data_IF_777302238650
#
_entry.id   IF_777302238650
#
_cell.length_a   1.000
_cell.length_b   1.000
_cell.length_c   1.000
_cell.angle_alpha   90.00
_cell.angle_beta   90.00
_cell.angle_gamma   90.00
#
_symmetry.space_group_name_H-M   'P 1'
#
loop_
_entity.id
_entity.type
_entity.pdbx_description
1 polymer ?
#
# COMPACT_ATOMS: atom_id res chain seq x y z
N UNK A 1 67.44 -14.91 -9.58
CA UNK A 1 65.79 -14.81 -9.52
C UNK A 1 64.79 -16.25 -9.97
N UNK A 2 64.35 -16.76 -9.42
CA UNK A 2 63.33 -18.18 -9.06
C UNK A 2 62.14 -17.90 -9.73
N UNK A 3 62.01 -18.56 -10.76
CA UNK A 3 60.60 -18.48 -11.63
C UNK A 3 59.85 -19.09 -10.89
N UNK A 4 58.49 -18.56 -10.67
CA UNK A 4 57.45 -18.94 -9.88
C UNK A 4 56.93 -20.35 -10.33
N UNK A 5 55.95 -20.90 -9.87
CA UNK A 5 55.53 -22.16 -10.03
C UNK A 5 55.30 -22.16 -11.07
N UNK A 6 54.45 -23.13 -11.67
CA UNK A 6 53.89 -23.16 -12.79
C UNK A 6 52.43 -22.92 -12.37
N UNK A 7 52.19 -23.50 -11.41
CA UNK A 7 50.16 -22.87 -11.11
C UNK A 7 49.70 -21.81 -10.72
N UNK A 8 51.04 -20.93 -10.30
CA UNK A 8 51.20 -19.53 -9.93
C UNK A 8 50.72 -18.53 -11.03
N UNK A 9 51.78 -19.16 -12.09
CA UNK A 9 51.85 -18.11 -13.68
C UNK A 9 50.74 -18.47 -13.90
N UNK A 10 49.75 -19.44 -14.06
CA UNK A 10 48.62 -20.31 -15.00
C UNK A 10 47.57 -19.11 -14.33
N UNK A 11 47.49 -19.53 -12.96
CA UNK A 11 46.80 -18.79 -12.32
C UNK A 11 46.79 -17.16 -12.28
N UNK A 12 47.81 -16.34 -12.30
CA UNK A 12 48.18 -15.47 -12.83
C UNK A 12 47.81 -14.45 -13.75
N UNK A 13 47.84 -15.66 -15.02
CA UNK A 13 47.73 -15.49 -16.59
C UNK A 13 46.03 -15.60 -16.48
N UNK A 14 45.29 -16.49 -15.95
CA UNK A 14 43.72 -16.39 -15.85
C UNK A 14 42.84 -15.10 -15.04
N UNK A 15 43.82 -15.10 -13.64
CA UNK A 15 43.13 -13.39 -13.21
C UNK A 15 43.16 -12.21 -13.93
N UNK A 16 44.37 -12.12 -14.68
CA UNK A 16 44.50 -11.25 -15.71
C UNK A 16 43.66 -11.03 -17.07
N UNK A 17 43.17 -12.33 -17.62
CA UNK A 17 42.23 -12.00 -18.67
C UNK A 17 40.78 -11.74 -17.82
N UNK A 18 40.39 -12.46 -16.92
CA UNK A 18 39.30 -12.22 -16.58
C UNK A 18 38.65 -10.46 -15.84
N UNK A 19 40.08 -9.98 -15.70
CA UNK A 19 40.00 -8.32 -15.47
C UNK A 19 39.72 -7.74 -16.61
N UNK A 20 40.73 -8.72 -17.83
CA UNK A 20 40.28 -7.78 -19.27
C UNK A 20 38.56 -7.75 -19.86
N UNK A 21 38.05 -9.68 -19.27
CA UNK A 21 37.11 -9.26 -20.05
C UNK A 21 35.85 -8.85 -19.04
N UNK A 22 36.26 -8.27 -17.67
CA UNK A 22 35.35 -7.44 -16.99
C UNK A 22 35.52 -6.56 -17.39
N UNK A 23 36.60 -5.72 -17.77
CA UNK A 23 36.66 -4.19 -18.36
C UNK A 23 35.82 -4.06 -19.67
N UNK A 24 35.79 -5.47 -20.58
CA UNK A 24 34.65 -4.81 -22.03
C UNK A 24 33.82 -5.29 -22.02
N UNK A 25 32.82 -5.79 -20.68
CA UNK A 25 31.78 -5.85 -20.30
C UNK A 25 31.11 -4.44 -19.81
N UNK A 26 32.18 -3.72 -18.69
CA UNK A 26 31.70 -2.84 -18.20
C UNK A 26 31.42 -1.74 -19.13
N UNK A 27 32.12 -1.54 -20.72
CA UNK A 27 32.48 -0.71 -21.17
C UNK A 27 31.17 -0.58 -22.20
N UNK A 28 30.47 -1.40 -22.31
CA UNK A 28 28.91 -1.87 -22.68
C UNK A 28 29.08 -2.74 -24.73
N UNK A 29 30.42 -2.97 -24.72
CA UNK A 29 30.46 -3.37 -25.90
C UNK A 29 30.60 -4.61 -26.08
N UNK A 30 30.43 -5.45 -24.95
CA UNK A 30 30.52 -7.13 -25.19
C UNK A 30 29.13 -7.93 -25.31
N UNK A 31 29.16 -8.87 -26.26
CA UNK A 31 28.27 -10.17 -26.67
C UNK A 31 28.13 -10.72 -25.69
N UNK A 32 27.25 -11.90 -25.31
CA UNK A 32 26.71 -12.97 -24.58
C UNK A 32 28.11 -13.67 -24.47
N UNK A 33 28.67 -13.92 -25.26
CA UNK A 33 29.99 -15.06 -25.07
C UNK A 33 31.55 -14.00 -24.33
N UNK A 34 30.93 -13.14 -24.04
CA UNK A 34 32.14 -12.77 -23.42
C UNK A 34 31.45 -12.75 -22.47
N UNK A 35 30.69 -12.90 -21.08
CA UNK A 35 29.82 -13.04 -19.89
C UNK A 35 30.15 -14.63 -19.52
N UNK A 36 30.16 -15.51 -20.88
CA UNK A 36 30.32 -17.20 -20.58
C UNK A 36 31.71 -17.04 -20.41
N UNK A 37 32.60 -16.54 -21.13
CA UNK A 37 34.38 -16.82 -21.16
C UNK A 37 34.56 -16.20 -19.69
N UNK A 38 33.89 -15.13 -18.98
CA UNK A 38 33.98 -14.85 -17.93
C UNK A 38 34.17 -15.52 -16.86
N UNK A 39 32.67 -16.58 -16.88
CA UNK A 39 32.48 -17.54 -15.80
C UNK A 39 33.20 -18.85 -16.21
N UNK A 40 33.58 -18.61 -17.25
CA UNK A 40 34.13 -20.70 -17.24
C UNK A 40 35.67 -19.57 -16.56
N UNK A 41 36.37 -19.10 -17.02
CA UNK A 41 37.46 -18.49 -16.59
C UNK A 41 37.48 -17.86 -14.86
N UNK A 42 36.25 -18.24 -14.18
CA UNK A 42 36.24 -18.04 -12.41
C UNK A 42 35.93 -19.34 -12.36
N UNK A 43 35.10 -19.98 -12.85
CA UNK A 43 35.35 -21.71 -12.67
C UNK A 43 36.94 -22.03 -12.44
N UNK A 44 37.72 -21.94 -13.40
CA UNK A 44 38.78 -22.57 -13.52
C UNK A 44 39.94 -22.00 -12.28
N UNK A 45 39.58 -20.54 -12.30
CA UNK A 45 40.59 -20.29 -10.86
C UNK A 45 40.49 -21.10 -9.68
N UNK A 46 38.61 -21.13 -9.54
CA UNK A 46 38.31 -22.18 -8.23
C UNK A 46 38.73 -23.18 -8.60
N UNK A 47 38.76 -23.91 -9.54
CA UNK A 47 39.66 -25.74 -9.51
C UNK A 47 40.92 -25.31 -8.64
N UNK A 48 41.60 -24.49 -9.56
CA UNK A 48 43.19 -24.12 -9.56
C UNK A 48 43.63 -23.80 -7.91
N UNK A 49 42.69 -23.74 -7.43
CA UNK A 49 43.03 -22.42 -5.73
C UNK A 49 42.46 -24.08 -4.68
N UNK A 50 41.66 -25.09 -5.21
CA UNK A 50 41.16 -25.87 -4.36
C UNK A 50 42.21 -27.33 -4.37
N UNK A 51 42.67 -27.62 -4.88
CA UNK A 51 43.95 -28.88 -5.08
C UNK A 51 44.70 -29.10 -4.37
N UNK A 52 44.92 -28.36 -3.36
CA UNK A 52 45.94 -28.30 -2.54
C UNK A 52 46.24 -28.75 -1.15
N UNK A 53 45.53 -29.68 -0.62
CA UNK A 53 45.91 -30.58 0.67
C UNK A 53 44.82 -31.46 0.67
N UNK A 54 45.04 -32.55 0.13
CA UNK A 54 44.71 -34.49 0.81
C UNK A 54 45.72 -35.02 0.64
N UNK A 55 46.21 -35.44 2.17
CA UNK A 55 46.80 -36.88 2.78
C UNK A 55 46.88 -36.79 4.05
N UNK A 56 46.58 -38.14 4.91
CA UNK A 56 47.60 -38.91 6.09
C UNK A 56 46.28 -39.03 7.19
N UNK A 57 46.31 -40.10 6.95
CA UNK A 57 45.51 -41.10 7.83
C UNK A 57 46.03 -41.14 10.12
N UNK A 58 45.25 -41.10 10.51
CA UNK A 58 45.06 -42.45 11.90
C UNK A 58 46.17 -41.96 12.89
N UNK A 59 45.97 -41.51 13.80
CA UNK A 59 46.63 -42.37 14.99
C UNK A 59 45.83 -41.05 16.39
N UNK A 60 45.65 -42.08 17.47
CA UNK A 60 44.75 -41.63 18.53
C UNK A 60 46.47 -41.33 19.44
N UNK A 61 46.30 -40.00 20.09
CA UNK A 61 46.26 -39.98 21.74
C UNK A 61 46.28 -38.40 22.34
N UNK A 62 45.42 -37.36 22.57
CA UNK A 62 45.87 -36.74 23.86
C UNK A 62 46.84 -35.96 23.98
N UNK A 63 46.98 -34.74 23.85
CA UNK A 63 47.48 -33.79 24.40
C UNK A 63 47.32 -32.21 24.09
N UNK A 64 46.75 -31.38 24.93
CA UNK A 64 47.15 -29.92 24.96
C UNK A 64 46.44 -28.74 24.13
N UNK A 65 45.16 -28.41 24.88
CA UNK A 65 43.92 -27.03 24.72
C UNK A 65 45.37 -26.05 24.35
N UNK A 66 45.01 -25.32 22.93
CA UNK A 66 45.05 -24.27 22.15
C UNK A 66 45.08 -24.56 20.66
N UNK A 67 44.30 -24.74 20.18
CA UNK A 67 44.05 -23.99 18.66
C UNK A 67 42.25 -24.20 18.02
N UNK A 68 41.80 -23.11 18.75
CA UNK A 68 40.28 -22.95 18.14
C UNK A 68 40.77 -22.62 16.83
N UNK A 69 40.22 -23.28 16.01
CA UNK A 69 40.65 -22.31 14.42
C UNK A 69 39.85 -20.99 14.26
N UNK A 70 40.64 -20.14 14.43
CA UNK A 70 40.63 -19.01 14.40
C UNK A 70 39.79 -18.57 12.88
N UNK A 71 38.92 -17.94 13.32
CA UNK A 71 38.00 -17.26 12.38
C UNK A 71 38.79 -16.53 11.05
N UNK A 72 38.50 -17.26 10.13
CA UNK A 72 39.03 -16.73 8.83
C UNK A 72 39.57 -14.88 8.38
N UNK A 73 40.76 -14.11 8.18
CA UNK A 73 40.78 -13.20 8.07
C UNK A 73 39.98 -12.16 7.12
N UNK A 74 39.75 -12.68 6.21
CA UNK A 74 38.35 -12.47 5.24
C UNK A 74 37.24 -12.56 5.40
N UNK A 75 36.79 -12.85 6.82
CA UNK A 75 35.43 -12.85 7.43
C UNK A 75 35.17 -11.58 8.44
N UNK A 76 36.29 -11.69 8.72
CA UNK A 76 36.52 -10.36 10.06
C UNK A 76 36.81 -8.74 9.59
N UNK A 77 35.83 -8.06 9.85
CA UNK A 77 36.01 -6.45 9.69
C UNK A 77 36.73 -5.83 9.86
N UNK A 78 37.70 -5.20 8.80
CA UNK A 78 39.00 -4.68 9.00
C UNK A 78 38.89 -3.44 10.29
N UNK A 79 37.76 -3.13 10.48
CA UNK A 79 37.74 -1.98 11.33
C UNK A 79 37.38 -2.36 12.88
N UNK A 80 36.48 -3.08 13.18
CA UNK A 80 36.32 -3.94 14.05
C UNK A 80 37.08 -5.23 14.75
N UNK A 81 37.88 -6.11 14.27
CA UNK A 81 38.28 -7.23 14.04
C UNK A 81 37.50 -8.51 14.52
N UNK A 82 36.06 -7.85 14.01
CA UNK A 82 35.10 -9.07 14.23
C UNK A 82 34.02 -9.62 12.75
N UNK A 83 33.57 -10.74 13.13
CA UNK A 83 32.73 -11.12 12.22
C UNK A 83 31.96 -10.49 11.54
N UNK A 84 32.22 -10.13 10.28
CA UNK A 84 31.25 -9.35 9.40
C UNK A 84 29.57 -10.14 9.46
N UNK A 85 28.48 -9.09 10.05
CA UNK A 85 27.10 -9.94 10.03
C UNK A 85 26.45 -9.44 9.06
N UNK A 86 26.79 -7.90 8.36
CA UNK A 86 26.39 -7.77 7.25
C UNK A 86 27.33 -6.61 6.34
N UNK A 87 28.31 -7.91 5.49
CA UNK A 87 29.00 -7.54 4.49
C UNK A 87 29.48 -6.21 3.63
N UNK A 88 29.75 -5.15 3.45
CA UNK A 88 29.53 -3.94 2.26
C UNK A 88 31.14 -3.93 1.71
N UNK A 89 30.75 -3.63 0.36
CA UNK A 89 31.96 -3.41 -0.43
C UNK A 89 31.91 -1.51 -0.55
N UNK A 90 33.19 -1.14 -0.33
CA UNK A 90 33.23 0.37 -0.58
C UNK A 90 34.16 0.42 -1.95
N UNK A 91 33.86 1.78 -2.41
CA UNK A 91 34.78 1.98 -3.97
C UNK A 91 36.04 1.87 -4.02
N UNK A 92 37.10 1.46 -2.66
CA UNK A 92 37.77 0.98 -2.88
C UNK A 92 38.26 -0.80 -2.98
N UNK A 93 37.14 -1.25 -2.87
CA UNK A 93 36.71 -2.82 -3.09
C UNK A 93 37.13 -3.52 -1.76
N UNK A 94 36.78 -2.76 -0.75
CA UNK A 94 37.34 -3.23 0.35
C UNK A 94 36.33 -3.83 1.04
N UNK A 95 35.88 -4.81 1.57
CA UNK A 95 34.72 -5.15 2.39
C UNK A 95 34.62 -5.10 3.95
N UNK A 96 33.67 -4.42 4.27
CA UNK A 96 33.33 -3.90 6.08
C UNK A 96 31.80 -4.33 6.84
N UNK A 97 31.57 -4.30 7.61
CA UNK A 97 30.67 -4.60 8.43
C UNK A 97 30.11 -3.17 8.11
N UNK A 98 28.46 -3.33 7.63
CA UNK A 98 27.95 -2.23 7.36
C UNK A 98 27.99 -0.80 8.45
N UNK A 99 27.48 -1.56 9.56
CA UNK A 99 27.69 -0.86 11.09
C UNK A 99 29.06 -0.09 11.02
N UNK A 100 30.22 -0.54 11.11
CA UNK A 100 31.58 0.26 11.46
C UNK A 100 31.87 0.88 10.24
N UNK A 101 31.39 0.71 9.18
CA UNK A 101 31.96 1.53 7.94
C UNK A 101 30.85 3.10 7.96
N UNK A 102 29.59 2.81 7.74
CA UNK A 102 28.54 3.88 8.32
C UNK A 102 28.87 4.76 9.47
N UNK A 103 29.31 4.15 10.63
CA UNK A 103 29.90 5.04 11.74
C UNK A 103 31.09 5.91 11.38
N UNK A 104 31.89 4.71 10.67
CA UNK A 104 33.29 5.67 9.70
C UNK A 104 32.97 6.97 9.28
N UNK A 105 32.11 6.47 8.16
CA UNK A 105 31.84 8.05 7.41
C UNK A 105 31.01 8.48 7.77
N UNK A 106 30.01 8.80 8.58
CA UNK A 106 29.25 9.68 9.27
C UNK A 106 29.87 10.98 10.67
N UNK A 107 31.32 10.29 11.12
CA UNK A 107 32.27 11.12 11.37
C UNK A 107 33.05 12.01 11.08
N UNK A 108 32.25 12.00 9.65
CA UNK A 108 33.34 13.04 8.65
C UNK A 108 34.15 12.36 7.47
N UNK A 109 34.61 11.17 8.11
CA UNK A 109 35.99 10.29 7.13
C UNK A 109 35.48 10.01 5.71
N UNK A 110 36.06 10.56 4.46
CA UNK A 110 36.28 10.15 3.22
C UNK A 110 37.22 9.11 2.97
N UNK A 111 38.11 8.52 3.86
CA UNK A 111 39.36 7.76 3.49
C UNK A 111 38.87 6.05 3.79
N UNK A 112 39.24 5.56 2.77
CA UNK A 112 39.27 3.76 3.28
C UNK A 112 40.08 3.65 4.70
N UNK A 113 39.25 2.90 5.60
CA UNK A 113 40.16 3.07 6.90
C UNK A 113 41.30 1.95 6.64
N UNK A 114 41.09 1.03 5.33
CA UNK A 114 42.25 -0.09 5.37
C UNK A 114 43.19 0.31 4.33
N UNK A 115 43.05 1.01 3.52
CA UNK A 115 43.63 1.26 2.03
C UNK A 115 44.41 3.15 2.20
N UNK A 116 43.90 3.74 3.13
CA UNK A 116 43.59 4.96 4.01
C UNK A 116 43.27 5.78 2.05
N UNK A 117 42.86 5.13 1.41
CA UNK A 117 42.51 5.67 -0.33
C UNK A 117 41.50 6.76 0.30
N UNK A 118 41.82 7.85 -0.65
CA UNK A 118 40.42 9.01 -0.37
C UNK A 118 39.45 8.32 -1.34
N UNK A 119 38.28 8.25 -1.41
CA UNK A 119 36.86 7.72 -1.56
C UNK A 119 36.51 8.67 -2.60
N UNK A 120 35.68 8.86 -3.73
CA UNK A 120 35.04 9.45 -4.09
C UNK A 120 33.19 9.29 -3.95
N UNK A 121 33.22 8.45 -3.38
CA UNK A 121 31.96 8.11 -2.91
C UNK A 121 32.16 7.84 -1.84
N UNK A 122 30.53 7.72 -0.95
CA UNK A 122 30.67 7.05 0.37
C UNK A 122 29.44 5.78 0.26
N UNK A 123 29.60 5.21 -1.28
CA UNK A 123 28.40 4.09 -1.58
C UNK A 123 28.58 2.82 -0.76
N UNK A 124 27.41 2.17 -0.25
CA UNK A 124 27.86 1.29 0.45
C UNK A 124 26.98 -0.11 -0.35
N UNK A 125 27.84 -0.90 -0.79
CA UNK A 125 27.00 -2.18 -2.03
C UNK A 125 27.41 -3.00 -0.73
N UNK A 126 25.84 -3.81 -1.14
CA UNK A 126 25.92 -4.72 0.06
C UNK A 126 27.03 -6.15 -0.77
N UNK A 127 27.83 -6.90 -0.20
CA UNK A 127 28.32 -8.14 -0.42
C UNK A 127 27.73 -9.30 -0.20
N UNK A 128 26.85 -9.78 -1.14
CA UNK A 128 26.28 -10.94 -0.89
C UNK A 128 26.70 -12.26 -0.95
N UNK A 129 27.98 -12.25 -1.61
CA UNK A 129 29.34 -13.74 -1.73
C UNK A 129 29.75 -13.67 -0.23
N UNK A 130 29.99 -12.86 0.30
CA UNK A 130 30.76 -12.85 1.49
C UNK A 130 29.71 -13.53 2.81
N UNK A 131 28.75 -12.62 2.47
CA UNK A 131 27.53 -12.73 3.68
C UNK A 131 27.09 -14.63 3.56
N UNK A 132 26.96 -14.88 2.17
CA UNK A 132 26.55 -16.51 2.05
C UNK A 132 27.78 -17.60 2.42
N UNK A 133 29.33 -16.90 2.14
CA UNK A 133 30.64 -17.57 2.75
C UNK A 133 30.51 -17.56 4.20
N UNK A 134 29.86 -16.63 5.33
CA UNK A 134 30.17 -16.33 6.01
C UNK A 134 29.04 -17.23 6.83
N UNK A 135 28.06 -16.90 6.59
CA UNK A 135 26.62 -17.78 6.98
C UNK A 135 27.07 -19.87 6.67
N UNK A 136 27.31 -19.79 5.76
CA UNK A 136 28.07 -21.43 5.55
C UNK A 136 29.02 -21.59 6.76
N UNK A 137 30.16 -20.81 6.88
CA UNK A 137 31.46 -21.14 7.56
C UNK A 137 30.88 -21.39 9.03
N UNK A 138 29.68 -20.47 9.80
CA UNK A 138 29.35 -20.32 11.20
C UNK A 138 28.46 -21.24 11.14
N UNK A 139 27.83 -21.83 10.14
CA UNK A 139 26.57 -22.58 10.22
C UNK A 139 27.95 -24.41 10.38
N UNK A 140 28.84 -24.74 9.61
CA UNK A 140 29.68 -25.68 10.28
C UNK A 140 30.81 -25.17 11.13
N UNK A 141 30.58 -24.19 11.98
CA UNK A 141 31.87 -24.26 13.04
C UNK A 141 31.07 -24.10 14.64
N UNK A 142 29.82 -23.86 14.19
CA UNK A 142 28.78 -23.35 15.57
C UNK A 142 28.74 -22.22 16.16
N UNK A 143 29.06 -21.10 15.36
CA UNK A 143 28.91 -20.12 15.55
C UNK A 143 27.59 -19.37 15.14
N UNK A 144 26.86 -19.51 15.88
CA UNK A 144 24.97 -18.43 15.68
C UNK A 144 25.21 -17.04 15.90
N UNK A 145 25.16 -16.67 14.18
CA UNK A 145 24.96 -14.83 13.87
C UNK A 145 23.64 -15.16 14.08
N UNK A 146 23.18 -14.18 14.63
CA UNK A 146 21.47 -13.71 14.88
C UNK A 146 21.11 -12.87 13.43
N UNK A 147 20.15 -13.43 12.91
CA UNK A 147 19.16 -13.27 11.55
C UNK A 147 19.61 -11.44 11.65
N UNK A 148 20.17 -10.95 10.49
CA UNK A 148 20.03 -9.26 10.02
C UNK A 148 18.43 -8.64 9.93
N UNK A 149 16.96 -9.25 10.46
CA UNK A 149 15.98 -9.03 9.92
C UNK A 149 15.56 -7.99 11.15
N UNK A 150 16.47 -7.72 11.90
CA UNK A 150 15.81 -6.67 13.08
C UNK A 150 16.43 -5.34 13.76
N UNK A 151 18.25 -4.74 13.28
CA UNK A 151 19.23 -4.34 13.95
C UNK A 151 18.49 -2.75 13.10
N UNK A 152 18.55 -2.65 11.39
CA UNK A 152 18.58 -1.68 10.83
C UNK A 152 16.91 -0.70 10.92
N UNK A 153 15.83 -1.77 11.47
CA UNK A 153 14.57 -0.75 11.76
C UNK A 153 14.70 -0.36 13.35
N UNK A 154 15.46 -1.23 13.77
CA UNK A 154 15.18 -0.56 15.43
C UNK A 154 16.05 0.97 15.56
N UNK A 155 17.13 1.31 15.07
CA UNK A 155 18.09 2.83 15.22
C UNK A 155 16.99 3.76 14.95
N UNK A 156 16.66 3.69 13.50
CA UNK A 156 15.32 4.51 12.97
C UNK A 156 14.18 5.05 14.04
N UNK A 157 13.50 3.60 14.42
CA UNK A 157 12.07 3.53 14.79
C UNK A 157 12.86 4.33 15.98
N UNK A 158 13.54 4.14 16.81
CA UNK A 158 13.75 4.70 18.80
C UNK A 158 13.66 6.04 18.46
N UNK A 159 14.07 6.41 17.37
CA UNK A 159 13.94 8.46 17.34
C UNK A 159 12.60 9.11 16.68
N UNK A 160 12.24 8.21 15.69
CA UNK A 160 10.70 9.04 15.75
C UNK A 160 9.52 8.39 16.80
N UNK A 161 10.06 7.34 17.64
CA UNK A 161 9.41 7.23 18.84
C UNK A 161 9.42 8.17 19.93
N UNK A 162 10.75 8.53 20.21
CA UNK A 162 11.12 9.88 20.95
C UNK A 162 10.64 10.70 20.72
N UNK A 163 10.10 11.68 19.52
CA UNK A 163 9.53 12.02 19.15
C UNK A 163 8.34 12.24 19.12
N UNK A 164 8.03 11.55 18.60
CA UNK A 164 6.04 11.09 19.25
C UNK A 164 6.26 11.08 20.62
N UNK A 165 6.68 10.54 21.28
CA UNK A 165 6.59 10.49 22.91
C UNK A 165 6.51 12.33 23.37
N UNK A 166 7.67 12.54 22.42
CA UNK A 166 8.09 14.27 23.12
C UNK A 166 6.59 15.15 23.02
N UNK A 167 5.76 15.20 21.78
CA UNK A 167 5.31 15.66 21.40
C UNK A 167 3.61 15.38 21.73
N UNK A 168 4.01 14.06 22.45
CA UNK A 168 2.60 13.78 22.86
C UNK A 168 2.54 14.02 24.32
N UNK A 169 2.95 13.94 25.20
CA UNK A 169 3.41 14.24 26.66
C UNK A 169 3.48 15.85 26.61
N UNK A 170 3.17 17.20 25.39
CA UNK A 170 3.02 18.05 24.71
C UNK A 170 1.69 18.54 24.71
N UNK A 171 0.83 17.14 24.18
CA UNK A 171 -0.34 17.31 23.79
C UNK A 171 -1.23 16.76 25.35
N UNK A 172 -0.55 15.99 26.12
CA UNK A 172 -1.67 15.84 27.02
C UNK A 172 -1.20 16.38 28.27
N UNK A 173 -0.06 16.93 28.25
CA UNK A 173 0.58 17.75 29.41
C UNK A 173 0.42 19.16 29.97
N UNK A 174 0.94 19.62 28.73
CA UNK A 174 0.85 20.80 28.82
C UNK A 174 -0.62 21.79 29.32
N UNK A 175 -0.28 22.68 30.07
CA UNK A 175 -1.25 23.42 30.96
C UNK A 175 -2.01 24.70 29.56
N UNK A 176 -0.86 25.05 28.82
CA UNK A 176 -1.31 26.38 27.88
C UNK A 176 -1.56 25.54 26.61
N UNK A 177 -2.94 26.31 26.11
CA UNK A 177 -3.84 25.93 24.88
C UNK A 177 -2.96 26.24 23.83
N UNK A 178 -2.04 26.99 23.42
CA UNK A 178 -1.26 27.78 22.35
C UNK A 178 -0.32 26.20 22.05
N UNK A 179 0.78 26.24 22.92
CA UNK A 179 1.75 25.16 22.68
C UNK A 179 1.01 23.80 22.80
N UNK A 180 -0.21 23.45 23.37
CA UNK A 180 -0.83 22.23 22.59
C UNK A 180 -1.33 22.21 21.39
N UNK A 181 -1.85 23.49 21.10
CA UNK A 181 -1.92 23.52 19.33
C UNK A 181 -1.25 23.52 18.13
N UNK A 182 -0.15 23.47 18.69
CA UNK A 182 1.20 23.62 18.41
C UNK A 182 1.57 22.00 18.10
N UNK A 183 1.21 21.32 19.32
CA UNK A 183 1.82 19.98 19.30
C UNK A 183 1.10 19.18 18.42
N UNK A 184 -0.09 19.46 18.55
CA UNK A 184 -0.67 18.88 17.24
C UNK A 184 -0.59 19.30 16.06
N UNK A 185 -0.37 20.13 15.84
CA UNK A 185 0.49 21.09 14.25
C UNK A 185 1.27 19.96 14.26
N UNK A 186 2.59 19.63 15.00
CA UNK A 186 3.39 19.56 14.65
C UNK A 186 3.22 17.65 14.69
N UNK A 187 2.61 17.42 15.40
CA UNK A 187 2.06 15.72 14.92
C UNK A 187 1.39 15.52 13.62
N UNK A 188 0.89 16.59 13.23
CA UNK A 188 0.14 16.55 11.70
C UNK A 188 0.78 16.20 10.66
N UNK A 189 1.99 17.28 10.95
CA UNK A 189 3.35 17.67 9.66
C UNK A 189 4.12 16.05 9.85
N UNK A 190 4.53 15.44 10.64
CA UNK A 190 5.07 14.60 10.76
C UNK A 190 4.77 13.44 10.36
N UNK A 191 3.46 12.86 11.00
CA UNK A 191 2.60 11.84 10.40
C UNK A 191 2.33 12.12 9.05
N UNK A 192 2.26 13.24 8.26
CA UNK A 192 2.02 13.26 6.59
C UNK A 192 3.23 12.93 6.16
N UNK A 193 4.64 13.04 6.43
CA UNK A 193 5.94 13.08 5.79
C UNK A 193 6.69 11.80 5.78
N UNK A 194 6.33 10.93 6.82
CA UNK A 194 7.46 9.80 7.08
C UNK A 194 6.09 8.62 7.50
N UNK A 195 5.96 7.75 6.89
CA UNK A 195 5.68 5.89 6.97
C UNK A 195 6.04 5.00 7.85
N UNK A 196 7.17 5.24 8.76
CA UNK A 196 8.00 4.84 9.97
C UNK A 196 6.74 6.11 10.58
N UNK A 197 6.92 7.32 10.74
CA UNK A 197 6.02 7.74 12.32
C UNK A 197 5.32 7.52 12.38
N UNK A 198 4.34 6.61 11.15
CA UNK A 198 2.82 6.42 11.23
C UNK A 198 2.71 5.26 11.75
N UNK A 199 3.97 4.43 11.64
CA UNK A 199 4.14 3.11 12.54
C UNK A 199 3.90 2.82 13.90
N UNK A 200 4.47 4.30 14.17
CA UNK A 200 4.90 4.25 16.16
C UNK A 200 3.69 4.20 16.32
N UNK A 201 2.55 4.66 16.02
CA UNK A 201 0.71 4.20 16.56
C UNK A 201 1.02 2.72 17.12
N UNK A 202 1.33 1.75 16.72
CA UNK A 202 1.69 0.37 16.99
C UNK A 202 2.08 0.36 18.63
N UNK A 203 2.74 1.29 18.95
CA UNK A 203 3.73 1.55 20.31
C UNK A 203 2.67 1.93 21.28
N UNK A 204 1.83 3.18 20.96
CA UNK A 204 1.35 4.25 21.55
C UNK A 204 -0.11 3.64 21.43
N UNK A 205 -1.32 2.36 20.96
CA UNK A 205 -2.36 2.83 20.51
C UNK A 205 -3.65 3.38 21.56
N UNK A 206 -3.24 3.86 22.30
CA UNK A 206 -4.23 5.10 23.62
C UNK A 206 -3.96 6.41 22.66
N UNK A 207 -3.52 6.64 21.86
CA UNK A 207 -3.07 8.06 21.54
C UNK A 207 -4.09 8.68 20.90
N UNK A 208 -5.19 8.22 20.32
CA UNK A 208 -6.16 8.62 19.40
C UNK A 208 -7.17 9.25 21.16
N UNK A 209 -7.38 8.51 21.54
CA UNK A 209 -8.28 8.45 22.97
C UNK A 209 -7.87 9.60 23.54
N UNK A 210 -6.79 9.27 24.02
CA UNK A 210 -6.17 10.53 24.98
C UNK A 210 -5.39 11.82 24.40
N UNK A 211 -5.38 12.36 22.59
CA UNK A 211 -5.28 13.15 22.40
C UNK A 211 -6.45 13.72 22.08
N UNK A 212 -8.02 13.01 22.09
CA UNK A 212 -9.73 13.39 21.90
C UNK A 212 -9.73 14.06 23.39
N UNK A 213 -9.63 13.37 24.65
CA UNK A 213 -9.62 13.47 25.96
C UNK A 213 -8.74 14.54 26.35
N UNK A 214 -7.70 14.87 25.76
CA UNK A 214 -6.89 16.27 25.61
C UNK A 214 -7.51 17.39 25.47
N UNK A 215 -8.29 17.38 23.81
CA UNK A 215 -8.67 18.29 23.46
C UNK A 215 -10.04 18.77 24.53
N UNK A 216 -11.27 17.92 24.80
CA UNK A 216 -12.44 18.15 25.88
C UNK A 216 -11.99 18.36 27.26
N UNK A 217 -10.95 18.35 27.64
CA UNK A 217 -10.47 18.82 28.87
C UNK A 217 -9.96 20.43 28.76
N UNK A 218 -9.57 20.52 27.48
CA UNK A 218 -9.52 22.15 27.44
C UNK A 218 -10.30 23.59 26.99
N UNK A 219 -11.10 24.24 27.41
CA UNK A 219 -11.83 25.17 27.27
C UNK A 219 -11.80 25.57 25.57
N UNK A 220 -10.04 25.99 25.64
CA UNK A 220 -9.20 26.68 25.19
C UNK A 220 -9.21 25.62 23.50
N UNK A 221 -9.55 24.66 23.69
CA UNK A 221 -9.28 23.67 22.03
C UNK A 221 -10.47 23.03 22.22
N UNK A 222 -11.85 23.34 23.16
CA UNK A 222 -12.95 22.41 22.57
C UNK A 222 -13.81 22.90 21.55
N UNK A 223 -13.39 24.43 21.35
CA UNK A 223 -14.10 25.08 20.01
C UNK A 223 -13.26 25.50 18.93
N UNK A 224 -12.00 25.26 18.72
CA UNK A 224 -11.39 25.29 17.58
C UNK A 224 -11.28 24.48 16.64
N UNK A 225 -12.10 24.98 15.42
CA UNK A 225 -11.84 24.06 13.97
C UNK A 225 -10.75 23.43 13.76
N UNK A 226 -9.35 24.40 13.52
CA UNK A 226 -8.14 24.00 13.15
C UNK A 226 -7.63 23.02 13.86
N UNK A 227 -7.62 22.42 15.18
CA UNK A 227 -7.78 21.94 15.75
C UNK A 227 -8.35 20.36 15.83
N UNK A 228 -9.73 20.50 15.57
CA UNK A 228 -10.48 19.38 14.71
C UNK A 228 -10.03 19.17 13.63
N UNK A 229 -9.82 19.86 12.76
CA UNK A 229 -9.08 19.51 11.14
C UNK A 229 -7.62 18.93 11.55
N UNK A 230 -6.97 19.19 12.06
CA UNK A 230 -5.72 18.94 12.05
C UNK A 230 -5.61 17.42 13.15
N UNK A 231 -6.62 17.18 14.25
CA UNK A 231 -6.70 16.05 14.45
C UNK A 231 -7.90 15.05 13.82
N UNK A 232 -8.11 15.55 13.21
CA UNK A 232 -8.65 14.10 11.78
C UNK A 232 -7.94 13.93 10.76
N UNK A 233 -6.87 14.95 10.98
CA UNK A 233 -6.01 14.85 9.53
C UNK A 233 -5.02 13.80 10.08
N UNK A 234 -4.61 13.83 11.95
CA UNK A 234 -3.60 12.82 12.36
C UNK A 234 -4.30 11.56 12.09
N UNK A 235 -5.56 11.21 12.81
CA UNK A 235 -6.28 10.18 12.35
C UNK A 235 -6.22 9.32 11.07
N UNK A 236 -6.86 10.63 9.73
CA UNK A 236 -6.41 10.05 8.59
C UNK A 236 -4.55 9.62 8.21
N UNK A 237 -4.21 10.42 8.30
CA UNK A 237 -2.21 10.24 8.18
C UNK A 237 -2.00 8.58 8.87
N UNK A 238 -2.63 8.26 10.10
CA UNK A 238 -2.41 7.25 11.02
C UNK A 238 -3.13 5.58 10.02
N UNK A 239 -3.73 6.01 9.99
CA UNK A 239 -4.70 5.18 9.13
C UNK A 239 -4.26 4.69 7.38
N UNK A 240 -3.84 5.64 7.27
CA UNK A 240 -2.99 5.22 5.52
C UNK A 240 -1.79 3.76 5.96
N UNK A 241 -1.55 3.70 7.32
CA UNK A 241 -0.32 2.71 7.13
C UNK A 241 -1.65 1.48 7.50
N UNK A 242 -1.21 0.17 7.07
CA UNK A 242 -2.28 -0.67 7.32
C UNK A 242 -2.13 -1.36 8.41
N UNK A 243 -1.18 -1.67 9.24
CA UNK A 243 -1.52 -2.38 10.84
C UNK A 243 -1.74 -1.56 11.68
N UNK A 244 -2.13 -0.03 11.47
CA UNK A 244 -2.69 1.10 12.36
C UNK A 244 -4.43 0.98 12.13
N UNK A 245 -4.93 0.58 10.77
CA UNK A 245 -6.26 0.22 10.34
C UNK A 245 -7.24 -0.17 11.44
N UNK A 246 -6.37 -1.58 12.27
CA UNK A 246 -7.20 -2.44 13.10
C UNK A 246 -7.10 -1.31 14.51
N UNK A 247 -5.99 -1.09 15.06
CA UNK A 247 -5.75 0.07 16.01
C UNK A 247 -6.67 1.01 16.21
N UNK A 248 -6.95 1.43 15.10
CA UNK A 248 -7.90 2.44 15.01
C UNK A 248 -9.09 2.36 14.92
N UNK A 249 -9.39 1.33 14.46
CA UNK A 249 -11.05 0.78 14.21
C UNK A 249 -11.46 -0.10 15.87
N UNK A 250 -10.24 -0.12 16.86
CA UNK A 250 -10.41 -0.83 17.64
C UNK A 250 -10.32 0.55 18.94
N UNK A 251 -9.35 1.47 18.83
CA UNK A 251 -9.77 2.90 19.72
C UNK A 251 -11.26 3.22 19.69
N UNK A 252 -11.71 3.26 20.81
CA UNK A 252 -13.13 3.61 21.62
C UNK A 252 -13.52 5.16 21.17
N UNK A 253 -12.20 5.83 21.03
CA UNK A 253 -13.26 7.32 20.39
C UNK A 253 -12.48 7.95 19.33
N UNK A 254 -11.77 6.63 18.39
CA UNK A 254 -11.95 7.56 16.89
C UNK A 254 -12.47 7.33 15.65
N UNK A 255 -13.38 6.58 15.40
CA UNK A 255 -14.80 6.35 15.24
C UNK A 255 -15.59 7.52 15.45
N UNK A 256 -16.19 7.19 16.40
CA UNK A 256 -17.18 8.43 16.95
C UNK A 256 -16.81 10.13 16.77
N UNK A 257 -15.83 10.41 16.91
CA UNK A 257 -14.63 11.54 16.76
C UNK A 257 -15.06 11.58 15.53
N UNK A 258 -14.53 10.65 14.64
CA UNK A 258 -14.63 11.32 13.03
C UNK A 258 -16.26 11.55 12.70
N UNK A 259 -17.27 10.34 13.15
CA UNK A 259 -18.27 10.62 12.99
C UNK A 259 -19.12 11.82 13.52
N UNK A 260 -18.32 12.35 14.15
CA UNK A 260 -19.02 13.85 14.91
C UNK A 260 -18.44 14.85 14.44
N UNK A 261 -17.09 15.07 13.75
CA UNK A 261 -16.24 15.81 12.72
C UNK A 261 -16.86 15.35 11.44
N UNK A 262 -17.67 14.50 10.93
CA UNK A 262 -18.08 14.25 9.85
C UNK A 262 -19.75 15.51 9.90
N UNK A 263 -20.39 15.58 10.96
CA UNK A 263 -21.52 16.01 11.21
C UNK A 263 -21.19 17.89 11.70
N UNK A 264 -20.40 17.77 12.32
CA UNK A 264 -20.05 19.49 12.88
C UNK A 264 -19.05 20.16 12.91
N UNK A 265 -17.98 19.33 12.31
CA UNK A 265 -16.91 19.84 11.51
C UNK A 265 -16.70 20.81 10.47
N UNK A 266 -15.87 21.82 10.16
CA UNK A 266 -15.98 22.59 8.56
C UNK A 266 -15.47 21.56 7.55
N UNK A 267 -15.45 22.52 6.53
CA UNK A 267 -15.42 21.38 5.09
C UNK A 267 -14.15 20.39 4.94
N UNK A 268 -13.38 21.13 5.79
CA UNK A 268 -11.74 20.26 5.67
C UNK A 268 -11.96 19.03 6.21
N UNK A 269 -12.37 19.63 8.14
CA UNK A 269 -12.40 18.12 8.95
C UNK A 269 -13.95 17.11 8.17
N UNK A 270 -14.73 17.38 7.76
CA UNK A 270 -15.58 16.53 6.87
C UNK A 270 -14.74 16.04 5.67
N UNK A 271 -14.24 16.52 5.23
CA UNK A 271 -13.31 15.54 3.74
C UNK A 271 -12.76 14.82 4.23
N UNK A 272 -11.48 15.32 5.31
CA UNK A 272 -10.80 14.72 5.78
C UNK A 272 -11.21 13.64 6.98
N UNK A 273 -12.19 13.44 7.24
CA UNK A 273 -13.14 12.27 7.96
C UNK A 273 -13.73 11.45 7.11
N UNK A 274 -14.56 11.80 5.79
CA UNK A 274 -14.68 10.82 5.09
C UNK A 274 -13.58 10.11 4.48
N UNK A 275 -12.39 10.64 4.40
CA UNK A 275 -11.40 10.12 3.84
C UNK A 275 -10.72 9.00 5.04
N UNK A 276 -10.68 9.48 5.95
CA UNK A 276 -10.23 8.54 6.86
C UNK A 276 -11.48 7.06 6.91
N UNK A 277 -12.44 7.57 6.92
CA UNK A 277 -13.40 6.60 7.24
C UNK A 277 -13.10 5.17 6.14
N UNK A 278 -12.91 6.42 4.75
CA UNK A 278 -12.43 5.26 3.48
C UNK A 278 -11.13 4.27 3.67
N UNK A 279 -10.45 4.54 4.25
CA UNK A 279 -9.17 4.54 4.27
C UNK A 279 -9.42 3.02 5.33
N UNK A 280 -9.82 3.58 6.68
CA UNK A 280 -10.36 2.57 7.86
C UNK A 280 -11.04 1.65 7.34
N UNK A 281 -12.22 2.00 6.01
CA UNK A 281 -13.33 1.06 5.86
C UNK A 281 -12.81 -0.25 4.69
N UNK A 282 -10.89 -0.34 4.69
CA UNK A 282 -10.34 -1.21 3.76
C UNK A 282 -10.63 -2.67 4.68
N UNK A 283 -10.39 -2.84 6.16
CA UNK A 283 -10.74 -3.79 6.55
C UNK A 283 -12.06 -4.06 6.78
N UNK A 284 -12.62 -5.59 6.67
CA UNK A 284 -13.99 -5.97 7.30
C UNK A 284 -14.31 -5.22 8.61
N UNK A 285 -13.65 -5.50 9.76
CA UNK A 285 -14.15 -5.14 10.75
C UNK A 285 -14.67 -4.17 11.16
N UNK A 286 -13.63 -3.26 10.34
CA UNK A 286 -14.08 -1.97 10.48
C UNK A 286 -15.49 -1.33 9.51
N UNK A 287 -15.63 -1.89 8.69
CA UNK A 287 -16.86 -1.57 7.98
C UNK A 287 -18.13 -1.96 8.77
N UNK A 288 -18.28 -2.91 9.58
CA UNK A 288 -19.22 -3.12 10.29
C UNK A 288 -19.18 -2.42 11.34
N UNK A 289 -18.45 -2.32 12.37
CA UNK A 289 -18.16 -1.41 13.11
C UNK A 289 -18.66 0.40 13.10
N UNK A 290 -18.14 0.65 11.83
CA UNK A 290 -18.56 1.95 11.16
C UNK A 290 -20.10 2.72 11.08
N UNK A 291 -20.50 1.38 10.05
CA UNK A 291 -21.63 1.26 9.95
C UNK A 291 -23.16 1.15 11.21
N UNK A 292 -22.49 0.39 12.17
CA UNK A 292 -23.70 0.16 13.29
C UNK A 292 -23.38 1.80 14.01
N UNK A 293 -22.00 2.51 14.31
CA UNK A 293 -21.82 3.41 14.40
C UNK A 293 -22.57 4.55 14.36
N UNK A 294 -23.00 4.75 12.89
CA UNK A 294 -24.35 5.25 12.19
C UNK A 294 -23.18 6.26 11.24
N UNK A 295 -21.96 5.89 10.56
CA UNK A 295 -21.71 6.85 9.67
C UNK A 295 -21.95 7.07 8.74
N UNK A 296 -22.96 6.16 8.08
CA UNK A 296 -23.44 6.37 6.82
C UNK A 296 -24.28 7.36 6.49
N UNK A 297 -25.51 8.09 7.51
CA UNK A 297 -25.89 9.50 7.28
C UNK A 297 -25.40 10.69 6.83
N UNK A 298 -24.26 10.81 7.80
CA UNK A 298 -23.72 11.90 7.65
C UNK A 298 -22.38 11.71 6.66
N UNK A 299 -22.28 10.91 5.79
CA UNK A 299 -21.53 10.85 4.43
C UNK A 299 -22.70 10.83 3.58
N UNK A 300 -23.69 10.31 3.96
CA UNK A 300 -24.57 11.07 2.70
C UNK A 300 -25.05 12.24 2.50
N UNK A 301 -25.01 13.14 3.98
CA UNK A 301 -25.31 14.49 3.64
C UNK A 301 -24.80 15.29 2.90
N UNK A 302 -22.72 14.50 3.39
CA UNK A 302 -21.91 15.04 2.82
C UNK A 302 -21.79 15.01 1.24
N UNK A 303 -22.55 14.06 0.45
CA UNK A 303 -22.29 13.84 -0.96
C UNK A 303 -23.26 14.95 -1.16
N UNK A 304 -24.36 15.05 -0.73
CA UNK A 304 -25.77 15.94 -1.19
C UNK A 304 -24.98 17.17 -1.10
N UNK A 305 -24.50 17.60 0.41
CA UNK A 305 -24.41 18.97 0.42
C UNK A 305 -22.49 19.64 0.72
N UNK A 306 -21.51 18.89 0.27
CA UNK A 306 -20.16 18.71 0.02
C UNK A 306 -19.96 19.75 -1.00
N UNK A 307 -18.12 19.90 -0.84
CA UNK A 307 -17.63 20.53 -1.83
C UNK A 307 -17.37 19.22 -2.96
N UNK A 308 -16.69 19.55 -4.00
CA UNK A 308 -17.11 18.04 -5.17
C UNK A 308 -15.50 17.23 -4.33
N UNK A 309 -14.62 17.38 -3.89
CA UNK A 309 -13.48 16.85 -2.97
C UNK A 309 -14.06 15.92 -2.00
N UNK A 310 -14.79 17.01 -0.94
CA UNK A 310 -15.79 16.24 -0.04
C UNK A 310 -16.64 15.17 -0.22
N UNK A 311 -17.21 15.37 -1.45
CA UNK A 311 -18.57 14.24 -2.42
C UNK A 311 -17.45 13.26 -2.89
N UNK A 312 -16.30 13.52 -3.17
CA UNK A 312 -15.68 11.79 -4.09
C UNK A 312 -15.10 11.59 -3.22
N UNK A 313 -14.57 11.99 -1.35
CA UNK A 313 -14.03 11.35 -0.50
C UNK A 313 -15.57 10.59 0.24
N UNK A 314 -16.61 11.09 0.35
CA UNK A 314 -18.33 10.49 1.05
C UNK A 314 -18.37 9.54 -0.08
N UNK A 315 -18.17 9.57 -1.38
CA UNK A 315 -18.29 8.33 -2.19
C UNK A 315 -18.04 7.15 -2.18
N UNK A 316 -16.37 7.91 -1.96
CA UNK A 316 -15.08 6.40 -1.75
C UNK A 316 -15.71 5.58 -0.17
N UNK A 317 -16.18 6.08 0.79
CA UNK A 317 -16.11 6.03 1.74
C UNK A 317 -17.60 5.07 1.82
N UNK A 318 -18.51 5.45 1.31
CA UNK A 318 -20.31 5.08 0.97
C UNK A 318 -19.54 3.32 0.30
N UNK A 319 -19.25 3.43 -0.97
CA UNK A 319 -18.58 2.47 -1.62
C UNK A 319 -18.20 1.45 -0.85
N UNK A 320 -17.44 1.79 -0.18
CA UNK A 320 -16.71 0.31 0.21
C UNK A 320 -17.17 -0.10 1.87
N UNK A 321 -17.69 0.72 2.48
CA UNK A 321 -18.98 0.41 3.32
C UNK A 321 -19.76 -0.15 2.59
N UNK A 322 -20.43 -0.34 2.04
CA UNK A 322 -21.66 -0.69 1.48
C UNK A 322 -20.93 -2.10 0.94
N UNK A 323 -19.76 -2.29 0.51
CA UNK A 323 -19.45 -4.28 0.17
C UNK A 323 -20.20 -5.17 1.21
N UNK A 324 -20.35 -4.45 2.75
CA UNK A 324 -20.20 -5.47 3.30
C UNK A 324 -21.82 -5.32 3.58
N UNK A 325 -22.87 -6.31 3.15
CA UNK A 325 -24.29 -6.04 2.82
C UNK A 325 -25.15 -5.38 4.12
N UNK A 326 -24.88 -5.54 5.30
CA UNK A 326 -25.61 -5.24 6.10
C UNK A 326 -25.59 -3.22 6.21
N UNK A 327 -24.43 -2.87 5.95
CA UNK A 327 -24.13 -1.53 5.68
C UNK A 327 -25.16 -0.77 3.97
N UNK A 328 -25.29 -1.80 3.42
CA UNK A 328 -26.24 -1.49 2.22
C UNK A 328 -28.01 -1.16 3.13
N UNK A 329 -28.58 -2.06 3.64
CA UNK A 329 -29.85 -1.56 4.39
C UNK A 329 -30.25 -0.20 4.87
N UNK A 330 -28.92 -0.13 5.71
CA UNK A 330 -28.71 1.49 6.17
C UNK A 330 -28.72 2.83 5.29
N UNK A 331 -27.90 2.32 4.58
CA UNK A 331 -27.74 3.56 3.46
C UNK A 331 -29.49 3.65 2.39
N UNK A 332 -30.16 2.79 2.03
CA UNK A 332 -31.00 2.64 1.63
C UNK A 332 -32.05 3.47 2.63
N UNK A 333 -32.12 3.33 3.88
CA UNK A 333 -32.93 3.65 4.73
C UNK A 333 -32.86 5.76 4.88
N UNK A 334 -31.71 5.98 4.72
CA UNK A 334 -30.57 7.01 4.51
C UNK A 334 -30.76 7.72 3.46
N UNK A 335 -32.01 7.16 2.23
CA UNK A 335 -31.70 7.84 1.16
C UNK A 335 -30.95 8.18 0.31
N UNK A 336 -29.65 6.79 0.42
CA UNK A 336 -28.65 7.05 -1.09
C UNK A 336 -28.80 7.12 -2.55
N UNK A 337 -30.09 6.62 -2.41
CA UNK A 337 -30.84 6.23 -4.08
C UNK A 337 -31.43 7.40 -4.57
N UNK A 338 -32.18 8.26 -4.11
CA UNK A 338 -32.90 9.46 -4.63
C UNK A 338 -31.40 10.55 -4.80
N UNK A 339 -30.73 10.54 -3.55
CA UNK A 339 -29.26 11.30 -3.94
C UNK A 339 -28.23 11.12 -4.90
N UNK A 340 -28.43 9.87 -5.09
CA UNK A 340 -27.16 9.08 -6.43
C UNK A 340 -28.41 9.55 -7.71
N UNK A 341 -29.71 9.39 -8.00
CA UNK A 341 -30.10 9.33 -9.10
C UNK A 341 -30.39 11.17 -9.23
N UNK A 342 -30.77 11.49 -8.43
CA UNK A 342 -30.40 13.57 -9.17
C UNK A 342 -29.18 13.80 -8.90
N UNK A 343 -28.21 13.51 -8.42
CA UNK A 343 -26.77 14.07 -8.76
C UNK A 343 -26.31 13.69 -10.26
N UNK A 344 -26.98 12.25 -10.69
CA UNK A 344 -26.37 12.01 -12.40
C UNK A 344 -27.10 12.68 -12.89
N UNK A 345 -28.85 12.77 -12.96
CA UNK A 345 -29.23 13.84 -13.37
C UNK A 345 -28.54 15.13 -13.27
N UNK A 346 -28.01 15.62 -12.52
CA UNK A 346 -27.70 17.29 -12.58
C UNK A 346 -26.02 16.80 -12.87
N UNK A 347 -25.67 15.89 -13.56
CA UNK A 347 -24.33 15.65 -13.99
C UNK A 347 -22.93 15.94 -13.42
N UNK A 348 -23.27 15.72 -11.46
CA UNK A 348 -22.54 16.01 -10.77
C UNK A 348 -22.04 14.74 -10.26
N UNK A 349 -20.64 14.34 -10.68
CA UNK A 349 -20.12 12.80 -9.87
C UNK A 349 -20.46 12.03 -10.13
N UNK A 350 -21.31 11.96 -11.74
CA UNK A 350 -21.57 10.71 -12.15
C UNK A 350 -20.95 9.04 -12.42
N UNK A 351 -19.49 9.19 -12.24
CA UNK A 351 -18.86 8.03 -12.33
C UNK A 351 -18.89 7.42 -10.55
N UNK A 352 -18.53 8.28 -9.83
CA UNK A 352 -19.16 7.91 -8.16
C UNK A 352 -20.44 7.09 -8.04
N UNK A 353 -21.43 8.17 -7.93
CA UNK A 353 -22.85 7.64 -8.18
C UNK A 353 -23.19 6.67 -9.11
N UNK A 354 -22.80 6.26 -10.38
CA UNK A 354 -23.40 5.37 -10.77
C UNK A 354 -22.16 3.53 -10.19
N UNK A 355 -21.07 4.03 -9.78
CA UNK A 355 -20.41 3.28 -8.93
C UNK A 355 -21.26 2.29 -7.84
N UNK A 356 -22.01 3.40 -6.93
CA UNK A 356 -22.49 3.30 -5.87
C UNK A 356 -24.13 2.51 -6.50
N UNK A 357 -24.96 3.29 -7.09
CA UNK A 357 -26.19 2.10 -7.99
C UNK A 357 -25.75 0.92 -8.23
N UNK A 358 -24.35 1.23 -8.91
CA UNK A 358 -24.14 -0.47 -9.45
C UNK A 358 -24.13 -1.48 -8.26
N UNK A 359 -23.28 -1.45 -7.15
CA UNK A 359 -23.06 -2.20 -6.38
C UNK A 359 -24.52 -2.28 -5.58
N UNK A 360 -25.60 -1.31 -4.65
CA UNK A 360 -26.57 -1.34 -4.46
C UNK A 360 -27.85 -2.25 -5.54
N UNK A 361 -27.46 -2.22 -6.10
CA UNK A 361 -28.57 -2.99 -7.28
C UNK A 361 -28.47 -4.59 -7.27
N UNK A 362 -27.92 -5.19 -6.44
CA UNK A 362 -27.88 -6.34 -6.15
C UNK A 362 -28.82 -6.68 -5.17
N UNK A 363 -29.78 -5.40 -4.42
CA UNK A 363 -30.81 -5.96 -3.21
C UNK A 363 -32.56 -5.15 -3.93
N UNK A 364 -33.19 -5.97 -3.74
CA UNK A 364 -34.36 -5.64 -4.84
C UNK A 364 -35.22 -4.20 -3.91
N UNK A 365 -35.12 -4.48 -2.75
CA UNK A 365 -35.48 -3.12 -2.44
C UNK A 365 -34.80 -1.81 -3.05
N UNK A 366 -33.68 -1.59 -2.92
CA UNK A 366 -32.72 -0.78 -3.62
C UNK A 366 -33.40 -0.75 -5.33
N UNK A 367 -33.88 -1.78 -6.07
CA UNK A 367 -34.03 -1.34 -7.43
C UNK A 367 -35.30 -0.98 -7.18
N UNK A 368 -36.35 -1.11 -6.72
CA UNK A 368 -37.77 -0.88 -6.58
C UNK A 368 -37.19 0.94 -6.17
N UNK A 369 -36.73 1.19 -5.09
CA UNK A 369 -36.95 2.77 -5.13
C UNK A 369 -36.16 3.11 -6.39
N UNK A 370 -35.39 2.83 -6.99
CA UNK A 370 -34.31 3.43 -8.19
C UNK A 370 -34.96 3.50 -9.60
N UNK A 371 -36.24 2.54 -9.50
CA UNK A 371 -37.50 2.52 -10.25
C UNK A 371 -38.66 3.84 -10.26
N UNK A 372 -39.06 4.20 -8.93
CA UNK A 372 -39.74 4.88 -8.68
C UNK A 372 -39.12 6.43 -8.77
N UNK A 373 -37.57 6.83 -8.31
CA UNK A 373 -37.04 7.75 -8.67
C UNK A 373 -36.93 8.28 -10.42
N UNK A 374 -36.97 6.91 -11.07
CA UNK A 374 -37.03 7.21 -12.25
C UNK A 374 -35.07 6.62 -12.87
N UNK A 375 -35.29 5.77 -12.42
CA UNK A 375 -33.59 5.44 -12.59
C UNK A 375 -33.48 4.93 -14.47
N UNK A 376 -34.33 3.84 -14.30
CA UNK A 376 -33.96 3.47 -15.95
C UNK A 376 -34.01 4.38 -16.89
N UNK A 377 -34.51 5.33 -17.26
CA UNK A 377 -34.45 6.78 -17.79
C UNK A 377 -33.07 7.60 -17.48
N UNK A 378 -32.39 7.70 -16.41
CA UNK A 378 -31.15 8.31 -15.52
C UNK A 378 -30.16 7.05 -16.25
N UNK A 379 -30.49 5.83 -16.28
CA UNK A 379 -29.38 4.83 -16.67
C UNK A 379 -28.85 4.93 -18.49
N UNK A 380 -30.30 5.16 -18.90
CA UNK A 380 -30.09 4.86 -20.29
C UNK A 380 -29.28 6.59 -20.71
N UNK A 381 -29.92 7.93 -19.99
CA UNK A 381 -28.99 8.54 -20.45
C UNK A 381 -27.26 8.72 -20.06
N UNK A 382 -27.04 8.60 -19.24
CA UNK A 382 -26.09 7.90 -18.70
C UNK A 382 -24.73 7.69 -19.56
N UNK A 383 -25.61 5.83 -20.40
CA UNK A 383 -25.10 5.46 -21.27
C UNK A 383 -25.16 6.00 -22.76
N UNK A 384 -25.44 7.29 -23.21
CA UNK A 384 -25.69 8.07 -24.36
C UNK A 384 -23.93 9.14 -23.63
N UNK A 385 -24.48 9.64 -22.91
CA UNK A 385 -23.68 11.06 -22.79
C UNK A 385 -22.72 10.86 -21.89
N UNK A 386 -22.14 9.60 -21.27
CA UNK A 386 -20.75 9.47 -20.69
C UNK A 386 -19.38 9.29 -21.49
N UNK A 387 -18.47 9.56 -21.34
CA UNK A 387 -17.57 8.92 -22.27
C UNK A 387 -16.88 8.17 -21.83
N UNK A 388 -17.00 8.10 -19.98
CA UNK A 388 -16.28 6.98 -19.59
C UNK A 388 -16.89 5.47 -19.54
N UNK A 389 -16.21 4.46 -19.93
CA UNK A 389 -16.24 2.95 -20.25
C UNK A 389 -16.95 2.53 -19.01
N UNK A 390 -16.27 2.69 -17.74
CA UNK A 390 -16.91 2.11 -16.27
C UNK A 390 -18.41 2.95 -16.05
N UNK A 391 -18.32 3.82 -16.27
CA UNK A 391 -19.62 4.85 -15.97
C UNK A 391 -21.00 3.97 -17.07
N UNK A 392 -20.76 4.05 -18.07
CA UNK A 392 -21.68 2.81 -19.06
C UNK A 392 -21.70 1.60 -18.49
N UNK A 393 -20.97 0.78 -18.42
CA UNK A 393 -21.07 -0.93 -17.89
C UNK A 393 -21.64 -0.49 -16.32
N UNK A 394 -21.10 -0.17 -15.37
CA UNK A 394 -21.88 0.72 -14.02
C UNK A 394 -23.44 0.94 -14.97
N UNK A 395 -24.05 1.55 -15.42
CA UNK A 395 -25.55 2.30 -15.96
C UNK A 395 -26.20 1.24 -16.57
N UNK A 396 -25.48 -0.03 -16.96
CA UNK A 396 -26.07 -0.86 -18.10
C UNK A 396 -25.82 -2.61 -16.50
N UNK A 397 -25.33 -2.69 -15.65
CA UNK A 397 -25.42 -3.25 -14.49
C UNK A 397 -27.04 -2.99 -13.80
N UNK A 398 -27.38 -1.27 -13.31
CA UNK A 398 -27.89 -1.33 -12.73
C UNK A 398 -29.47 -1.45 -13.68
N UNK A 399 -29.38 -0.98 -15.19
CA UNK A 399 -30.26 -1.34 -16.02
C UNK A 399 -31.17 -2.66 -15.92
N UNK A 400 -29.86 -3.19 -15.76
CA UNK A 400 -30.39 -4.82 -16.30
C UNK A 400 -30.83 -5.16 -15.10
N UNK A 401 -30.53 -5.33 -13.74
CA UNK A 401 -31.33 -5.47 -12.72
C UNK A 401 -33.01 -4.84 -12.41
N UNK A 402 -33.10 -3.44 -13.07
CA UNK A 402 -34.33 -2.80 -13.15
C UNK A 402 -35.15 -3.62 -14.13
N UNK A 403 -34.53 -4.56 -14.97
CA UNK A 403 -35.18 -5.41 -16.15
C UNK A 403 -35.75 -6.49 -15.16
N UNK A 404 -34.46 -7.21 -14.69
CA UNK A 404 -34.85 -8.31 -14.31
C UNK A 404 -35.75 -8.49 -13.02
N UNK A 405 -36.07 -7.41 -12.37
CA UNK A 405 -37.13 -7.00 -10.92
C UNK A 405 -38.40 -6.66 -11.57
N UNK A 406 -38.48 -5.67 -12.34
CA UNK A 406 -39.50 -5.49 -13.33
C UNK A 406 -39.68 -5.33 -14.78
N UNK A 407 -39.94 -6.07 -15.46
CA UNK A 407 -40.32 -6.68 -16.43
C UNK A 407 -41.06 -5.57 -17.76
N UNK A 408 -42.03 -4.60 -17.05
CA UNK A 408 -42.77 -3.69 -17.70
C UNK A 408 -41.94 -2.78 -17.83
N UNK A 409 -40.80 -2.14 -17.41
CA UNK A 409 -40.36 -1.08 -17.59
C UNK A 409 -39.12 -1.97 -19.33
N UNK A 410 -39.12 -2.87 -19.25
CA UNK A 410 -38.73 -3.01 -20.67
C UNK A 410 -39.59 -2.58 -22.13
N UNK A 411 -40.66 -2.40 -21.78
CA UNK A 411 -41.27 -1.26 -23.27
C UNK A 411 -40.55 0.23 -23.36
N UNK A 412 -40.34 0.87 -22.11
CA UNK A 412 -40.03 1.77 -21.95
C UNK A 412 -38.43 1.97 -22.66
N UNK A 413 -37.72 0.74 -21.62
CA UNK A 413 -36.45 0.66 -22.56
C UNK A 413 -36.28 0.48 -24.11
N UNK A 414 -37.07 -0.42 -24.85
CA UNK A 414 -37.30 -1.32 -25.93
C UNK A 414 -37.74 0.39 -27.18
N UNK A 415 -38.38 1.35 -26.47
CA UNK A 415 -38.61 2.95 -27.23
C UNK A 415 -37.27 3.08 -27.00
N UNK A 416 -37.21 4.08 -26.06
CA UNK A 416 -35.51 4.54 -26.20
C UNK A 416 -34.62 3.69 -26.90
N UNK A 417 -34.15 2.79 -26.77
CA UNK A 417 -33.42 1.54 -27.85
C UNK A 417 -33.69 1.80 -29.43
N UNK A 418 -34.71 1.40 -29.56
CA UNK A 418 -35.09 1.42 -31.34
C UNK A 418 -34.91 3.25 -31.68
N UNK A 419 -35.07 4.21 -30.78
CA UNK A 419 -34.21 5.48 -31.44
C UNK A 419 -32.93 5.93 -31.04
N UNK A 420 -31.92 5.63 -30.26
CA UNK A 420 -30.59 5.82 -29.76
C UNK A 420 -29.61 4.92 -30.02
N UNK A 421 -29.98 3.34 -29.96
CA UNK A 421 -29.24 2.26 -30.00
C UNK A 421 -28.18 2.13 -29.18
N UNK A 422 -28.06 2.51 -27.87
CA UNK A 422 -27.08 2.58 -27.11
C UNK A 422 -27.23 1.25 -26.48
N UNK A 423 -27.87 0.28 -26.47
CA UNK A 423 -27.80 -1.03 -25.66
C UNK A 423 -26.90 -1.68 -26.73
N UNK A 424 -27.52 -1.82 -28.18
CA UNK A 424 -26.88 -2.83 -29.27
C UNK A 424 -25.38 -1.92 -29.37
N UNK A 425 -25.13 -0.67 -29.45
CA UNK A 425 -24.14 -0.30 -29.70
C UNK A 425 -22.67 -0.49 -28.29
N UNK A 426 -23.46 -0.61 -27.11
CA UNK A 426 -22.50 -0.98 -25.96
C UNK A 426 -22.37 -2.97 -26.05
N UNK A 427 -23.56 -3.25 -26.66
CA UNK A 427 -23.32 -5.05 -26.55
C UNK A 427 -22.16 -5.33 -27.65
N UNK A 428 -21.77 -4.13 -28.37
CA UNK A 428 -20.41 -4.92 -29.20
C UNK A 428 -19.65 -3.95 -28.94
N UNK A 429 -19.11 -2.47 -28.43
CA UNK A 429 -18.51 -2.21 -28.30
C UNK A 429 -17.64 -1.64 -26.80
N UNK A 430 -18.52 -2.09 -25.75
CA UNK A 430 -18.73 -2.20 -24.50
C UNK A 430 -17.04 -2.88 -23.69
N UNK A 431 -17.17 -2.73 -22.73
CA UNK A 431 -16.44 -3.71 -21.96
C UNK A 431 -16.74 -5.21 -22.02
N UNK A 432 -16.26 -6.10 -20.83
CA UNK A 432 -16.98 -7.44 -21.31
C UNK A 432 -17.76 -7.52 -20.40
N UNK A 433 -18.19 -6.48 -19.26
CA UNK A 433 -19.05 -6.94 -18.19
C UNK A 433 -20.25 -6.01 -19.08
N UNK A 434 -19.94 -4.94 -19.51
CA UNK A 434 -21.13 -4.25 -20.08
C UNK A 434 -21.69 -5.13 -21.52
N UNK A 435 -21.45 -5.74 -22.47
CA UNK A 435 -21.17 -6.22 -23.47
C UNK A 435 -22.00 -7.43 -23.02
N UNK A 436 -22.27 -8.01 -22.05
CA UNK A 436 -23.34 -9.18 -21.40
C UNK A 436 -23.92 -8.83 -20.96
N UNK A 437 -23.97 -7.60 -19.72
CA UNK A 437 -25.38 -6.75 -19.51
C UNK A 437 -25.53 -6.65 -20.60
N UNK A 438 -25.91 -5.80 -21.52
CA UNK A 438 -26.38 -4.82 -22.68
C UNK A 438 -27.07 -6.32 -23.78
N UNK A 439 -26.39 -7.06 -24.25
CA UNK A 439 -26.75 -8.30 -24.54
C UNK A 439 -28.07 -8.97 -24.03
N UNK A 440 -27.82 -9.15 -22.47
CA UNK A 440 -28.78 -10.16 -21.96
C UNK A 440 -30.02 -8.92 -21.98
N UNK A 441 -29.81 -8.10 -21.67
CA UNK A 441 -31.36 -6.64 -21.94
C UNK A 441 -31.81 -6.84 -23.28
N UNK A 442 -30.99 -6.91 -24.13
CA UNK A 442 -31.44 -7.17 -25.92
C UNK A 442 -32.22 -8.53 -26.06
N UNK A 443 -31.67 -9.49 -25.44
CA UNK A 443 -32.58 -10.57 -25.77
C UNK A 443 -34.02 -11.02 -25.09
N UNK A 444 -33.57 -10.37 -23.62
CA UNK A 444 -35.04 -10.22 -22.51
C UNK A 444 -36.27 -9.88 -23.45
N UNK A 445 -36.18 -8.28 -24.60
CA UNK A 445 -36.57 -7.57 -25.19
C UNK A 445 -37.07 -8.45 -26.58
N UNK A 446 -36.45 -9.40 -27.11
CA UNK A 446 -36.53 -9.83 -27.84
C UNK A 446 -37.76 -11.04 -27.45
N UNK A 447 -37.46 -11.69 -26.51
CA UNK A 447 -38.14 -12.77 -26.09
C UNK A 447 -39.35 -12.64 -25.40
N UNK A 448 -39.61 -11.45 -25.16
CA UNK A 448 -40.92 -10.89 -24.74
C UNK A 448 -41.76 -10.87 -25.92
N UNK A 449 -40.88 -10.02 -27.18
CA UNK A 449 -41.95 -10.14 -28.26
C UNK A 449 -42.44 -11.47 -28.99
N UNK A 450 -41.57 -12.02 -28.45
CA UNK A 450 -41.75 -13.69 -29.42
C UNK A 450 -42.82 -14.32 -28.70
N UNK A 451 -43.22 -14.06 -27.08
CA UNK A 451 -44.79 -14.57 -26.28
C UNK A 451 -45.66 -13.72 -26.85
N UNK A 452 -45.80 -12.39 -27.15
CA UNK A 452 -46.69 -11.78 -27.31
C UNK A 452 -47.06 -11.75 -28.49
N UNK A 453 -46.38 -12.08 -29.72
CA UNK A 453 -46.67 -12.90 -31.28
C UNK A 453 -47.66 -13.78 -30.85
N UNK A 454 -47.21 -15.21 -30.22
CA UNK A 454 -47.40 -16.31 -29.75
C UNK A 454 -49.00 -16.13 -28.85
N UNK A 455 -49.47 -15.38 -28.36
CA UNK A 455 -50.24 -15.38 -27.58
C UNK A 455 -51.51 -14.50 -28.55
N UNK A 456 -50.93 -13.92 -29.20
CA UNK A 456 -51.95 -13.29 -30.36
C UNK A 456 -52.46 -14.17 -31.02
N UNK A 457 -51.75 -15.01 -31.71
CA UNK A 457 -52.14 -16.31 -32.60
C UNK A 457 -52.51 -17.31 -31.94
N UNK A 458 -52.56 -17.45 -30.60
CA UNK A 458 -53.74 -18.61 -29.98
C UNK A 458 -54.68 -18.09 -29.51
N UNK A 459 -54.73 -17.19 -29.43
CA UNK A 459 -56.58 -15.84 -29.26
C UNK A 459 -56.91 -15.69 -30.27
N UNK A 460 -57.08 -16.22 -31.49
CA UNK A 460 -57.99 -16.18 -32.83
C UNK A 460 -58.50 -17.34 -32.95
#
# INVERSE_FOLDING_TARGET
MAKPPPAEEEAAALRRRLRRLVATITAGGAGAEAFDEAAAALAALREAQVGGSRKGARGEETRSANEAESVPAQFLCPISSKIMRDPVVVESGQTYDRRYIAEWFSAGNQMCPQTQQVLLNTTLIPNLLIRSLIAEWCTENGFALSPLEKQEEDHICNSEQRTFDEIFNKITSSSNSTERKQAIKGLRLLTKRSSEFRAVLEERPDSISQMTFARFSNPGLQNDPQVVEDMVTIILNFSLHDSNKKIIGDDPEAIPFLIWALKSGDMGSRSNSAAAIFTLSALDSNKEKIGELGAIEPLIDLLEHGSIIAKKDAASAIFNLCMLHENRSIATRSGIVDVAIRAIGDQSLVEEFLAILALLSSNYDMVELMIEFGGATCMLQAMRESECKRSKENAAVVLFSICMYNRAKLKEIEADENTNGSLASLAQNGTPRARRKAAAILEMMKKTKTIHMHNRHSSC
#
